data_IF_364599859308
#
_entry.id   IF_364599859308
#
_cell.length_a   1.000
_cell.length_b   1.000
_cell.length_c   1.000
_cell.angle_alpha   90.00
_cell.angle_beta   90.00
_cell.angle_gamma   90.00
#
_symmetry.space_group_name_H-M   'P 1'
#
loop_
_entity.id
_entity.type
_entity.pdbx_description
1 polymer ?
#
# COMPACT_ATOMS: atom_id res chain seq x y z
N UNK A 1 -26.14 19.52 32.98
CA UNK A 1 -26.33 18.20 32.95
C UNK A 1 -24.85 17.73 33.00
N UNK A 2 -23.98 18.40 32.87
CA UNK A 2 -22.61 18.09 31.77
C UNK A 2 -21.65 18.38 32.99
N UNK A 3 -21.71 18.44 33.90
CA UNK A 3 -20.38 18.62 35.24
C UNK A 3 -20.56 17.03 35.46
N UNK A 4 -21.46 16.32 35.69
CA UNK A 4 -21.08 14.57 36.25
C UNK A 4 -20.46 13.92 34.62
N UNK A 5 -20.87 14.28 33.47
CA UNK A 5 -20.11 13.75 32.68
C UNK A 5 -18.36 13.81 32.43
N UNK A 6 -18.26 15.53 32.41
CA UNK A 6 -17.00 15.54 32.92
C UNK A 6 -15.83 15.18 33.87
N UNK A 7 -16.56 14.92 34.86
CA UNK A 7 -15.92 14.41 36.36
C UNK A 7 -15.90 12.85 36.19
N UNK A 8 -17.01 12.37 35.13
CA UNK A 8 -16.61 10.58 34.89
C UNK A 8 -15.54 10.58 33.82
N UNK A 9 -15.19 11.45 32.75
CA UNK A 9 -14.27 11.08 31.85
C UNK A 9 -13.10 11.83 32.56
N UNK A 10 -12.68 12.81 33.60
CA UNK A 10 -11.96 12.93 34.24
C UNK A 10 -11.28 11.46 35.18
N UNK A 11 -12.35 11.33 35.75
CA UNK A 11 -11.75 9.82 36.23
C UNK A 11 -11.44 8.65 35.78
N UNK A 12 -12.12 8.84 34.30
CA UNK A 12 -11.75 7.27 33.52
C UNK A 12 -10.39 7.81 33.09
N UNK A 13 -9.85 9.60 32.63
CA UNK A 13 -8.35 9.15 32.44
C UNK A 13 -7.85 9.36 33.23
N UNK A 14 -8.05 9.25 34.47
CA UNK A 14 -7.14 9.20 35.48
C UNK A 14 -6.80 7.84 36.04
N UNK A 15 -7.55 7.09 35.82
CA UNK A 15 -7.72 6.11 35.79
C UNK A 15 -7.14 4.99 34.95
N UNK A 16 -7.18 5.67 33.87
CA UNK A 16 -5.76 4.99 32.77
C UNK A 16 -4.64 5.78 32.21
N UNK A 17 -4.43 6.67 32.94
CA UNK A 17 -3.32 6.95 33.62
C UNK A 17 -2.42 6.30 34.49
N UNK A 18 -3.58 5.99 35.19
CA UNK A 18 -2.75 5.64 36.62
C UNK A 18 -2.33 3.79 36.15
N UNK A 19 -2.99 3.15 35.82
CA UNK A 19 -3.00 1.89 34.91
C UNK A 19 -1.52 2.53 33.79
N UNK A 20 -1.38 3.01 32.90
CA UNK A 20 -0.48 3.52 32.45
C UNK A 20 0.74 3.61 33.03
N UNK A 21 0.62 4.29 34.63
CA UNK A 21 1.77 4.56 35.40
C UNK A 21 2.60 3.17 35.57
N UNK A 22 1.68 2.27 36.69
CA UNK A 22 1.84 1.21 36.90
C UNK A 22 2.64 -0.23 35.60
N UNK A 23 2.13 0.01 34.41
CA UNK A 23 2.83 -0.62 33.33
C UNK A 23 3.85 -0.01 33.53
N UNK A 24 4.11 0.74 33.43
CA UNK A 24 5.52 1.64 33.51
C UNK A 24 6.22 1.14 34.12
N UNK A 25 5.95 1.21 35.33
CA UNK A 25 6.80 1.14 36.65
C UNK A 25 6.61 -0.62 36.57
N UNK A 26 6.04 -1.14 36.18
CA UNK A 26 6.43 -2.90 36.39
C UNK A 26 7.43 -3.41 34.76
N UNK A 27 6.91 -2.20 34.16
CA UNK A 27 8.22 -2.97 33.05
C UNK A 27 10.09 -2.46 33.40
N UNK A 28 10.00 -1.17 34.15
CA UNK A 28 11.31 -0.85 34.60
C UNK A 28 11.60 -1.43 35.73
N UNK A 29 10.68 -2.13 36.73
CA UNK A 29 11.18 -3.38 37.39
C UNK A 29 11.66 -4.40 36.74
N UNK A 30 10.65 -4.99 35.98
CA UNK A 30 11.20 -6.29 34.95
C UNK A 30 12.43 -6.20 34.39
N UNK A 31 12.71 -4.65 33.95
CA UNK A 31 13.70 -4.32 33.14
C UNK A 31 14.93 -4.15 33.88
N UNK A 32 14.53 -3.66 35.53
CA UNK A 32 15.69 -3.52 35.98
C UNK A 32 15.93 -4.88 36.56
N UNK A 33 15.52 -5.74 36.94
CA UNK A 33 15.67 -7.15 37.06
C UNK A 33 16.66 -8.13 36.38
N UNK A 34 16.14 -7.46 34.89
CA UNK A 34 17.07 -8.13 33.82
C UNK A 34 18.08 -7.46 33.38
N UNK A 35 18.50 -6.13 33.90
CA UNK A 35 19.45 -5.10 33.48
C UNK A 35 20.69 -5.58 34.78
N UNK A 36 20.40 -5.79 36.15
CA UNK A 36 21.07 -6.38 37.32
C UNK A 36 21.58 -7.68 36.87
N UNK A 37 20.67 -8.65 36.64
CA UNK A 37 21.04 -10.17 35.63
C UNK A 37 21.97 -9.68 34.77
N UNK A 38 21.78 -9.03 33.66
CA UNK A 38 22.71 -8.76 32.30
C UNK A 38 24.05 -8.12 33.26
N UNK A 39 23.92 -7.06 33.91
CA UNK A 39 25.07 -6.86 34.66
C UNK A 39 26.10 -7.42 35.56
N UNK A 40 25.59 -8.11 35.73
CA UNK A 40 26.25 -9.34 36.46
C UNK A 40 26.84 -10.29 36.00
N UNK A 41 26.09 -10.68 34.73
CA UNK A 41 26.84 -11.50 33.19
C UNK A 41 27.82 -10.62 32.68
N UNK A 42 27.51 -9.52 32.52
CA UNK A 42 28.72 -8.64 31.95
C UNK A 42 29.79 -8.07 33.17
N UNK A 43 29.83 -8.33 34.06
CA UNK A 43 30.78 -7.92 35.14
C UNK A 43 32.42 -9.23 34.68
N UNK A 44 32.12 -9.59 33.91
CA UNK A 44 33.45 -10.50 33.60
C UNK A 44 34.14 -9.79 32.36
N UNK A 45 33.81 -8.93 31.49
CA UNK A 45 34.54 -7.96 30.47
C UNK A 45 34.33 -6.43 30.57
N UNK A 46 34.21 -5.86 31.37
CA UNK A 46 34.13 -4.57 31.43
C UNK A 46 34.88 -3.71 32.39
N UNK A 47 35.86 -3.98 33.19
CA UNK A 47 36.80 -3.11 33.86
C UNK A 47 37.27 -2.11 33.13
N UNK A 48 37.57 -1.92 31.90
CA UNK A 48 38.47 -1.00 31.19
C UNK A 48 37.16 -0.01 30.75
N UNK A 49 36.24 -0.34 30.24
CA UNK A 49 35.02 0.58 30.00
C UNK A 49 34.31 0.89 31.26
N UNK A 50 33.64 0.89 32.17
CA UNK A 50 33.46 1.14 33.48
C UNK A 50 34.25 2.55 33.91
N UNK A 51 35.29 2.06 34.08
CA UNK A 51 36.09 2.78 34.73
C UNK A 51 36.01 4.54 33.75
N UNK A 52 36.33 4.52 32.62
CA UNK A 52 36.28 5.62 31.72
C UNK A 52 34.16 6.59 31.64
N UNK A 53 33.93 5.54 31.87
CA UNK A 53 32.23 5.97 32.42
C UNK A 53 32.22 6.55 33.61
N UNK A 54 33.09 6.18 34.54
CA UNK A 54 33.03 6.69 36.15
C UNK A 54 32.96 7.78 36.40
N UNK A 55 34.50 8.27 35.37
CA UNK A 55 34.78 9.81 35.31
C UNK A 55 34.07 10.56 34.31
N UNK A 56 33.10 9.77 34.12
CA UNK A 56 32.54 10.96 33.00
C UNK A 56 30.81 11.45 33.94
N UNK A 57 30.61 12.91 34.54
CA UNK A 57 30.06 13.49 35.57
C UNK A 57 28.59 12.69 35.48
N UNK A 58 28.00 12.53 36.00
CA UNK A 58 26.74 11.81 36.64
C UNK A 58 25.68 12.26 35.73
N UNK A 59 25.62 14.05 36.03
CA UNK A 59 24.69 14.51 35.23
C UNK A 59 24.83 14.69 33.94
N UNK A 60 25.97 14.24 33.01
CA UNK A 60 25.69 14.07 31.23
C UNK A 60 25.37 12.39 31.27
N UNK A 61 25.64 11.87 31.93
CA UNK A 61 25.37 9.91 31.75
C UNK A 61 23.64 9.53 32.47
N UNK A 62 23.23 10.24 33.52
CA UNK A 62 21.73 9.72 33.84
C UNK A 62 20.86 10.55 32.47
N UNK A 63 21.25 11.51 31.84
CA UNK A 63 20.13 12.33 30.94
C UNK A 63 20.55 11.12 29.47
N UNK A 64 21.72 11.13 29.33
CA UNK A 64 21.64 10.51 28.15
C UNK A 64 21.44 8.59 27.99
N UNK A 65 21.57 7.84 29.29
CA UNK A 65 20.94 6.46 29.71
C UNK A 65 19.79 6.29 29.34
N UNK A 66 18.75 7.91 29.77
CA UNK A 66 17.66 8.15 29.73
C UNK A 66 16.56 8.45 28.35
N UNK A 67 17.83 9.25 27.32
CA UNK A 67 17.38 9.42 26.20
C UNK A 67 17.39 8.48 25.30
N UNK A 68 18.68 7.27 25.48
CA UNK A 68 18.73 6.04 25.03
C UNK A 68 17.77 5.10 25.15
N UNK A 69 17.20 4.48 26.18
CA UNK A 69 15.56 4.78 26.82
C UNK A 69 14.79 5.23 26.16
N UNK A 70 14.25 6.18 25.64
CA UNK A 70 13.37 6.71 25.39
C UNK A 70 12.61 6.48 23.78
N UNK A 71 14.02 6.95 23.24
CA UNK A 71 14.40 6.23 21.98
C UNK A 71 14.44 4.56 21.60
N UNK A 72 14.78 4.20 22.51
CA UNK A 72 14.35 2.12 22.40
C UNK A 72 12.70 2.18 22.79
N UNK A 73 12.12 2.67 23.30
CA UNK A 73 10.74 2.72 23.58
C UNK A 73 9.83 3.18 22.49
N UNK A 74 10.43 4.28 22.12
CA UNK A 74 9.53 4.83 20.98
C UNK A 74 9.93 4.48 19.42
N UNK A 75 10.87 3.29 19.65
CA UNK A 75 11.08 2.57 18.44
C UNK A 75 10.53 1.27 18.64
N UNK A 76 10.28 0.36 19.65
CA UNK A 76 9.30 -0.61 19.68
C UNK A 76 7.88 -0.10 19.49
N UNK A 77 7.24 1.16 20.01
CA UNK A 77 6.10 1.57 20.39
C UNK A 77 5.83 1.82 18.57
N UNK A 78 7.03 2.49 17.55
CA UNK A 78 6.64 2.49 16.04
C UNK A 78 6.97 1.59 15.63
N UNK A 79 6.69 -0.27 15.79
CA UNK A 79 6.82 -1.37 15.57
C UNK A 79 5.56 -1.76 15.39
N UNK A 80 5.23 -2.02 16.63
CA UNK A 80 3.70 -2.35 17.23
C UNK A 80 2.61 -1.24 16.84
N UNK A 81 3.03 -0.03 16.37
CA UNK A 81 1.99 0.78 15.69
C UNK A 81 2.07 0.35 14.07
N UNK A 82 2.97 0.34 13.52
CA UNK A 82 3.23 -0.21 12.50
C UNK A 82 2.59 -1.58 11.71
N UNK A 83 2.77 -2.74 12.98
CA UNK A 83 1.95 -3.58 12.89
C UNK A 83 0.44 -3.64 12.79
N UNK A 84 0.17 -2.69 13.52
CA UNK A 84 -1.39 -2.76 13.95
C UNK A 84 -1.55 -1.92 12.72
N UNK A 85 -1.41 -0.93 12.31
CA UNK A 85 -1.92 -0.08 10.48
C UNK A 85 -1.78 -1.38 9.90
N UNK A 86 -0.91 -2.28 9.23
CA UNK A 86 -1.08 -2.73 8.66
C UNK A 86 -2.09 -3.97 8.92
N UNK A 87 -2.26 -4.52 9.90
CA UNK A 87 -3.24 -5.45 9.96
C UNK A 87 -4.85 -4.46 9.66
N UNK A 88 -4.92 -3.91 10.74
CA UNK A 88 -6.18 -2.65 9.82
C UNK A 88 -6.19 -2.39 8.12
N UNK A 89 -5.32 -2.32 7.73
CA UNK A 89 -5.13 -2.06 6.33
C UNK A 89 -5.26 -3.03 5.77
N UNK A 90 -4.79 -4.76 6.20
CA UNK A 90 -5.47 -5.57 5.13
C UNK A 90 -6.65 -5.93 5.82
N UNK A 91 -7.03 -5.87 7.06
CA UNK A 91 -8.48 -6.17 6.89
C UNK A 91 -9.60 -5.16 6.36
N UNK A 92 -8.88 -3.89 6.09
CA UNK A 92 -9.94 -2.62 5.41
C UNK A 92 -9.32 -3.44 3.88
N UNK A 93 -8.96 -3.65 3.43
CA UNK A 93 -8.47 -4.48 2.26
C UNK A 93 -9.28 -5.88 1.61
N UNK A 94 -9.53 -6.53 2.61
CA UNK A 94 -10.21 -7.65 2.50
C UNK A 94 -12.05 -7.20 2.82
N UNK A 95 -12.60 -6.43 3.56
CA UNK A 95 -14.01 -5.53 3.09
C UNK A 95 -13.57 -4.86 2.11
N UNK A 96 -13.13 -4.27 1.31
CA UNK A 96 -13.34 -4.18 0.27
C UNK A 96 -13.32 -5.04 -0.85
N UNK A 97 -12.97 -5.97 -0.72
CA UNK A 97 -13.15 -7.38 -1.66
C UNK A 97 -11.85 -7.56 -2.33
N UNK A 98 -10.95 -7.06 -1.85
CA UNK A 98 -9.40 -7.53 -2.15
C UNK A 98 -9.15 -8.83 -1.59
N UNK A 99 -8.56 -9.44 -2.55
CA UNK A 99 -7.93 -10.81 -1.78
C UNK A 99 -5.96 -11.24 -2.17
N UNK A 100 -5.41 -12.17 -1.42
CA UNK A 100 -4.42 -12.49 -1.95
C UNK A 100 -4.71 -13.21 -3.34
N UNK A 101 -3.76 -12.47 -4.16
CA UNK A 101 -4.19 -13.31 -5.93
C UNK A 101 -2.88 -13.68 -6.13
N UNK A 102 -2.37 -14.87 -6.80
CA UNK A 102 -1.29 -15.46 -7.50
C UNK A 102 -1.68 -15.15 -8.70
N UNK A 103 -0.69 -14.37 -9.62
CA UNK A 103 -0.17 -14.62 -10.83
C UNK A 103 0.76 -14.72 -11.23
N UNK A 104 0.80 -15.95 -12.34
CA UNK A 104 2.06 -16.48 -12.60
C UNK A 104 2.27 -16.15 -14.47
N UNK A 105 3.42 -15.27 -14.17
CA UNK A 105 4.29 -15.23 -15.89
C UNK A 105 4.57 -15.54 -16.27
N UNK A 106 3.99 -16.58 -17.77
CA UNK A 106 4.89 -17.46 -18.41
C UNK A 106 5.34 -16.87 -19.26
N UNK A 107 6.52 -16.12 -19.12
CA UNK A 107 7.24 -16.08 -20.66
C UNK A 107 8.12 -16.79 -21.04
N UNK A 108 7.91 -17.69 -22.39
CA UNK A 108 9.03 -18.94 -22.42
C UNK A 108 8.97 -20.03 -21.53
N UNK A 109 10.08 -20.27 -21.27
CA UNK A 109 11.07 -20.70 -19.94
C UNK A 109 10.93 -20.19 -18.89
N UNK A 110 10.70 -18.95 -19.08
CA UNK A 110 10.58 -18.19 -17.49
C UNK A 110 9.28 -18.22 -16.78
N UNK A 111 9.21 -18.87 -15.43
CA UNK A 111 7.89 -18.54 -14.62
C UNK A 111 8.35 -17.72 -13.72
N UNK A 112 7.41 -17.17 -13.61
CA UNK A 112 7.44 -15.66 -12.72
C UNK A 112 6.42 -15.77 -11.81
N UNK A 113 6.19 -15.76 -10.31
CA UNK A 113 4.84 -15.44 -9.64
C UNK A 113 4.94 -14.15 -9.30
N UNK A 114 4.09 -13.84 -9.38
CA UNK A 114 4.12 -12.60 -8.34
C UNK A 114 2.57 -12.65 -7.91
N UNK A 115 2.44 -12.22 -6.28
CA UNK A 115 1.42 -11.88 -5.34
C UNK A 115 1.02 -10.69 -5.32
N UNK A 116 0.16 -10.00 -5.07
CA UNK A 116 -0.74 -8.69 -5.12
C UNK A 116 -2.14 -9.20 -4.10
N UNK A 117 -2.75 -8.07 -3.38
CA UNK A 117 -3.49 -8.28 -2.86
C UNK A 117 -4.28 -7.13 -4.00
N UNK A 118 -5.47 -7.99 -4.47
CA UNK A 118 -6.34 -7.47 -5.48
C UNK A 118 -7.42 -7.83 -5.55
N UNK A 119 -8.33 -6.89 -6.54
CA UNK A 119 -9.97 -7.17 -6.40
C UNK A 119 -10.16 -7.20 -7.84
N UNK A 120 -10.66 -8.23 -8.60
CA UNK A 120 -10.81 -8.39 -10.01
C UNK A 120 -12.23 -7.05 -10.66
N UNK A 121 -11.46 -7.04 -11.67
CA UNK A 121 -12.41 -5.89 -12.42
C UNK A 121 -13.37 -6.57 -13.61
N UNK A 122 -14.56 -6.63 -13.32
CA UNK A 122 -15.45 -6.96 -13.94
C UNK A 122 -15.54 -6.89 -15.53
N UNK A 123 -15.13 -7.49 -16.53
CA UNK A 123 -14.92 -7.47 -17.42
C UNK A 123 -16.08 -8.18 -18.46
N UNK A 124 -16.98 -7.80 -19.39
CA UNK A 124 -17.70 -8.60 -20.23
C UNK A 124 -16.73 -9.34 -21.11
N UNK A 125 -17.40 -11.13 -20.95
CA UNK A 125 -16.78 -12.38 -21.26
C UNK A 125 -16.42 -12.29 -22.90
N UNK A 126 -16.38 -11.30 -23.24
CA UNK A 126 -15.61 -10.90 -25.16
C UNK A 126 -14.50 -10.41 -24.99
N UNK A 127 -14.00 -10.17 -23.63
CA UNK A 127 -12.48 -9.47 -23.51
C UNK A 127 -11.36 -11.01 -22.61
N UNK A 128 -11.41 -11.95 -23.25
CA UNK A 128 -10.87 -12.83 -22.52
C UNK A 128 -9.66 -12.98 -22.65
N UNK A 129 -8.93 -12.66 -24.00
CA UNK A 129 -7.32 -11.92 -23.74
C UNK A 129 -7.20 -11.06 -22.65
N UNK A 130 -7.67 -10.40 -21.90
CA UNK A 130 -6.86 -9.71 -21.25
C UNK A 130 -8.12 -10.09 -19.44
N UNK A 131 -7.10 -9.64 -18.72
CA UNK A 131 -7.76 -9.74 -17.27
C UNK A 131 -7.51 -8.85 -17.05
N UNK A 132 -8.64 -7.80 -15.81
CA UNK A 132 -7.86 -6.46 -15.24
C UNK A 132 -8.35 -6.88 -13.51
N UNK A 133 -7.24 -6.37 -12.65
CA UNK A 133 -7.09 -6.31 -11.28
C UNK A 133 -7.25 -4.68 -10.79
N UNK A 134 -7.75 -4.73 -9.61
CA UNK A 134 -7.13 -3.27 -9.17
C UNK A 134 -6.43 -3.68 -8.14
N UNK A 135 -5.35 -3.53 -7.82
CA UNK A 135 -4.05 -3.85 -7.02
C UNK A 135 -3.82 -3.02 -6.08
N UNK A 136 -3.33 -3.07 -4.87
CA UNK A 136 -3.00 -2.01 -3.79
C UNK A 136 -1.31 -2.42 -3.78
N UNK A 137 -0.86 -1.02 -3.56
CA UNK A 137 -1.44 0.28 -3.04
C UNK A 137 -1.69 0.55 -4.46
N UNK A 138 -3.04 1.38 -4.87
CA UNK A 138 -3.60 2.11 -6.08
C UNK A 138 -2.93 1.59 -7.71
N UNK A 139 -2.69 0.35 -8.24
CA UNK A 139 -2.36 0.23 -8.92
C UNK A 139 -3.76 -0.45 -10.10
N UNK A 140 -3.18 -0.09 -11.20
CA UNK A 140 -3.95 -1.44 -12.23
C UNK A 140 -3.09 -2.78 -12.26
N UNK A 141 -3.43 -4.11 -12.08
CA UNK A 141 -2.79 -5.22 -12.57
C UNK A 141 -3.58 -5.80 -13.98
N UNK A 142 -2.62 -5.80 -14.91
CA UNK A 142 -3.02 -6.27 -16.21
C UNK A 142 -2.88 -7.12 -16.59
N UNK A 143 -3.14 -8.73 -16.99
CA UNK A 143 -3.13 -9.74 -17.10
C UNK A 143 -3.11 -10.40 -18.77
N UNK A 144 -1.91 -10.66 -19.61
CA UNK A 144 -2.31 -10.44 -21.22
C UNK A 144 -2.17 -12.07 -20.98
N UNK A 145 -3.36 -12.38 -22.30
CA UNK A 145 -3.32 -13.45 -22.19
C UNK A 145 -3.67 -14.82 -21.14
N UNK A 146 -4.13 -14.33 -20.26
CA UNK A 146 -4.80 -15.26 -19.32
C UNK A 146 -5.35 -16.27 -19.24
N UNK A 147 -4.44 -17.71 -18.55
CA UNK A 147 -4.98 -19.04 -18.37
C UNK A 147 -5.24 -19.79 -17.13
N UNK A 148 -6.18 -19.46 -16.45
CA UNK A 148 -6.51 -19.59 -15.32
C UNK A 148 -5.45 -18.51 -14.32
N UNK A 149 -4.68 -19.11 -13.83
CA UNK A 149 -3.98 -18.45 -12.75
C UNK A 149 -2.51 -17.71 -13.66
N UNK A 150 -2.39 -18.26 -14.70
CA UNK A 150 -1.28 -18.02 -15.23
C UNK A 150 -1.52 -16.79 -16.61
N UNK A 151 -0.89 -16.39 -17.09
CA UNK A 151 -0.23 -15.11 -18.50
C UNK A 151 0.80 -15.15 -18.82
N UNK A 152 0.35 -14.69 -20.19
CA UNK A 152 1.90 -14.31 -20.80
C UNK A 152 2.47 -13.37 -20.15
N UNK A 153 2.00 -12.37 -20.06
CA UNK A 153 2.87 -10.92 -19.27
C UNK A 153 1.57 -10.72 -18.28
N UNK A 154 2.13 -9.68 -17.48
CA UNK A 154 1.06 -9.42 -16.25
C UNK A 154 2.21 -7.98 -16.09
N UNK A 155 1.41 -7.00 -16.25
CA UNK A 155 1.76 -5.43 -15.78
C UNK A 155 1.33 -5.17 -14.91
N UNK A 156 1.93 -3.93 -13.98
CA UNK A 156 1.36 -2.88 -13.19
C UNK A 156 1.45 -1.52 -13.64
N UNK A 157 0.19 -1.24 -13.43
CA UNK A 157 0.22 0.46 -13.64
C UNK A 157 -0.30 1.35 -12.53
N UNK A 158 0.62 2.49 -12.30
CA UNK A 158 0.04 3.02 -11.30
C UNK A 158 -1.37 3.88 -11.48
N UNK A 159 -2.43 3.83 -10.77
CA UNK A 159 -3.78 4.40 -10.50
C UNK A 159 -3.62 5.68 -10.71
N UNK A 160 -2.63 6.31 -9.37
CA UNK A 160 -2.70 7.85 -8.53
C UNK A 160 -2.11 8.57 -9.87
N UNK A 161 -1.53 7.90 -10.95
CA UNK A 161 -0.67 8.87 -11.41
C UNK A 161 -1.64 8.89 -12.99
N UNK A 162 -1.95 10.01 -13.78
CA UNK A 162 -2.23 10.02 -14.69
C UNK A 162 -1.04 9.26 -15.99
N UNK A 163 0.38 9.18 -15.61
CA UNK A 163 0.89 8.55 -16.88
C UNK A 163 0.94 7.11 -16.57
N UNK A 164 0.76 6.74 -15.24
CA UNK A 164 0.56 5.38 -15.42
C UNK A 164 -0.70 4.34 -16.02
N UNK A 165 -1.87 5.40 -16.27
CA UNK A 165 -2.87 4.83 -17.00
C UNK A 165 -2.97 5.22 -17.85
N UNK A 166 -2.32 5.90 -18.42
CA UNK A 166 -1.88 6.85 -19.81
C UNK A 166 -1.21 5.28 -20.56
N UNK A 167 -0.06 4.78 -19.78
CA UNK A 167 0.73 3.90 -20.26
C UNK A 167 -0.27 2.55 -20.18
N UNK A 168 -1.03 2.66 -18.90
CA UNK A 168 -1.74 1.42 -19.91
C UNK A 168 -2.75 1.15 -20.90
N UNK A 169 -3.18 2.11 -20.92
CA UNK A 169 -3.95 2.28 -22.04
C UNK A 169 -3.02 2.01 -23.24
N UNK A 170 -2.09 2.57 -23.55
CA UNK A 170 -1.12 2.72 -24.76
C UNK A 170 -1.09 1.31 -24.87
N UNK A 171 -0.30 -0.08 -24.20
CA UNK A 171 0.12 -1.04 -23.96
C UNK A 171 -1.23 -1.99 -24.21
N UNK A 172 -2.38 -1.30 -23.61
CA UNK A 172 -3.79 -2.56 -24.12
C UNK A 172 -3.80 -2.15 -25.87
N UNK A 173 -3.68 -0.47 -25.97
CA UNK A 173 -3.80 -0.39 -27.89
C UNK A 173 -2.76 -1.15 -28.75
N UNK A 174 -1.16 -1.83 -27.89
CA UNK A 174 -0.66 -2.59 -28.66
C UNK A 174 -0.84 -3.88 -28.46
N UNK A 175 -1.30 -4.40 -27.67
CA UNK A 175 -2.03 -6.03 -27.15
C UNK A 175 -2.62 -6.01 -28.04
N UNK A 176 -3.86 -5.53 -28.61
CA UNK A 176 -4.79 -6.14 -29.06
C UNK A 176 -4.34 -5.80 -30.84
N UNK A 177 -3.88 -4.09 -31.21
CA UNK A 177 -3.67 -4.57 -32.60
C UNK A 177 -2.53 -5.63 -32.85
N UNK A 178 -1.51 -6.64 -32.34
CA UNK A 178 -0.43 -7.78 -31.92
C UNK A 178 -1.14 -8.84 -31.95
N UNK A 179 -2.54 -8.57 -31.34
CA UNK A 179 -3.13 -9.95 -31.32
C UNK A 179 -3.81 -10.54 -32.88
N UNK A 180 -3.04 -11.29 -33.45
CA UNK A 180 -3.54 -11.45 -34.73
C UNK A 180 -4.96 -12.46 -34.50
N UNK A 181 -5.41 -13.00 -33.50
CA UNK A 181 -6.99 -13.58 -33.81
C UNK A 181 -7.92 -12.90 -33.70
N UNK A 182 -7.45 -11.40 -33.61
CA UNK A 182 -9.02 -10.52 -33.31
C UNK A 182 -9.41 -10.14 -34.86
N UNK A 183 -10.35 -10.47 -35.22
CA UNK A 183 -10.91 -9.52 -36.46
C UNK A 183 -11.37 -8.02 -36.76
N UNK A 184 -11.87 -7.64 -35.01
CA UNK A 184 -11.63 -5.77 -35.11
C UNK A 184 -11.24 -5.81 -33.99
N UNK A 185 -9.72 -5.18 -34.31
CA UNK A 185 -8.84 -5.41 -33.02
C UNK A 185 -9.28 -3.52 -32.58
N UNK A 186 -9.44 -2.62 -33.23
CA UNK A 186 -10.11 -1.22 -33.33
C UNK A 186 -11.59 -1.46 -32.49
N UNK A 187 -12.64 -1.84 -32.94
CA UNK A 187 -13.78 -1.97 -32.14
C UNK A 187 -13.81 -2.44 -31.09
N UNK A 188 -13.31 -3.92 -30.41
CA UNK A 188 -13.74 -4.43 -29.39
C UNK A 188 -12.39 -3.25 -28.27
N UNK A 189 -11.46 -2.98 -28.66
CA UNK A 189 -10.70 -2.16 -28.13
C UNK A 189 -11.83 -0.47 -27.54
N UNK A 190 -12.42 0.40 -29.00
CA UNK A 190 -12.82 0.92 -28.30
C UNK A 190 -14.38 0.56 -27.15
N UNK A 191 -14.86 -0.89 -27.67
CA UNK A 191 -15.91 -1.25 -26.00
C UNK A 191 -14.99 -1.54 -25.23
N UNK A 192 -14.00 -1.86 -24.92
CA UNK A 192 -12.90 -1.95 -23.57
C UNK A 192 -13.08 -0.48 -23.30
N UNK A 193 -12.54 0.23 -23.84
CA UNK A 193 -12.55 1.84 -23.13
C UNK A 193 -13.15 2.14 -22.96
N UNK A 194 -14.50 1.95 -23.61
CA UNK A 194 -16.09 2.08 -23.54
C UNK A 194 -16.40 1.54 -21.37
N UNK A 195 -15.72 0.80 -21.06
CA UNK A 195 -16.16 -0.29 -20.08
C UNK A 195 -15.42 0.52 -19.10
N UNK A 196 -14.05 0.67 -19.41
CA UNK A 196 -13.05 1.52 -18.56
C UNK A 196 -13.04 2.52 -18.25
N UNK A 197 -13.67 3.44 -19.38
CA UNK A 197 -13.94 5.07 -18.85
C UNK A 197 -15.62 5.32 -17.89
N UNK A 198 -16.24 4.35 -18.37
CA UNK A 198 -17.60 4.25 -17.08
C UNK A 198 -17.31 3.80 -15.59
N UNK A 199 -16.09 3.34 -15.28
CA UNK A 199 -15.46 2.56 -14.24
C UNK A 199 -14.71 3.67 -13.46
N UNK A 200 -13.92 4.16 -14.22
CA UNK A 200 -12.46 4.86 -13.80
C UNK A 200 -12.65 6.48 -14.39
N UNK A 201 -13.26 7.45 -13.86
CA UNK A 201 -13.05 9.14 -14.72
C UNK A 201 -11.22 9.25 -14.74
N UNK A 202 -10.65 8.98 -13.49
CA UNK A 202 -9.48 9.62 -14.21
C UNK A 202 -9.24 8.55 -15.27
N UNK A 203 -9.10 7.41 -15.92
CA UNK A 203 -8.77 6.73 -16.80
C UNK A 203 -9.12 7.36 -18.19
N UNK A 204 -10.41 7.69 -17.63
CA UNK A 204 -11.56 8.64 -18.86
C UNK A 204 -10.40 10.06 -19.31
N UNK A 205 -10.19 10.63 -18.23
CA UNK A 205 -9.64 11.77 -18.56
C UNK A 205 -8.16 11.78 -18.86
N UNK A 206 -7.14 10.56 -18.76
CA UNK A 206 -5.77 10.78 -18.97
C UNK A 206 -5.74 9.35 -20.40
N UNK A 207 -6.43 8.48 -20.72
CA UNK A 207 -6.30 7.67 -21.88
C UNK A 207 -5.80 8.06 -23.31
N UNK A 208 -5.27 6.98 -23.66
CA UNK A 208 -4.62 7.57 -25.37
C UNK A 208 -5.79 8.01 -25.95
N UNK A 209 -5.75 8.61 -26.91
CA UNK A 209 -6.90 8.76 -28.31
C UNK A 209 -7.05 7.21 -28.98
N UNK A 210 -8.17 6.97 -29.65
CA UNK A 210 -8.36 5.90 -30.06
C UNK A 210 -8.56 6.60 -31.81
N UNK A 211 -7.89 5.53 -32.76
CA UNK A 211 -8.10 6.06 -33.82
C UNK A 211 -9.63 6.34 -34.48
N UNK A 212 -10.25 7.73 -35.16
CA UNK A 212 -11.20 7.83 -35.26
C UNK A 212 -11.82 8.46 -34.05
N UNK A 213 -11.57 8.97 -32.85
CA UNK A 213 -12.25 9.54 -31.98
C UNK A 213 -11.49 11.24 -32.17
N UNK A 214 -10.54 11.11 -32.56
CA UNK A 214 -10.04 12.78 -32.80
C UNK A 214 -10.65 13.15 -34.12
N UNK A 215 -11.54 12.43 -34.73
CA UNK A 215 -12.15 13.39 -35.81
C UNK A 215 -13.73 13.50 -35.34
N UNK A 216 -14.59 13.07 -34.30
CA UNK A 216 -15.29 13.30 -33.38
C UNK A 216 -15.22 14.68 -32.70
N UNK A 217 -14.18 14.77 -32.12
CA UNK A 217 -13.26 15.88 -31.02
C UNK A 217 -13.00 17.15 -31.80
N UNK A 218 -12.67 16.87 -32.84
CA UNK A 218 -12.76 18.19 -33.72
C UNK A 218 -14.06 18.40 -34.46
N UNK A 219 -14.56 17.79 -35.08
CA UNK A 219 -16.07 18.00 -35.69
C UNK A 219 -16.87 18.79 -34.45
N UNK A 220 -16.89 18.47 -33.09
CA UNK A 220 -17.77 18.87 -32.45
C UNK A 220 -17.19 20.23 -32.04
N UNK A 221 -15.45 20.50 -32.10
CA UNK A 221 -15.25 21.66 -31.85
C UNK A 221 -15.69 22.46 -32.67
N UNK A 222 -15.19 22.29 -34.35
CA UNK A 222 -15.94 23.13 -35.32
C UNK A 222 -16.99 23.57 -34.81
N UNK A 223 -18.30 22.77 -34.68
CA UNK A 223 -19.59 23.22 -34.28
C UNK A 223 -19.74 24.14 -33.26
N UNK A 224 -19.04 24.38 -32.41
CA UNK A 224 -19.10 25.29 -31.11
C UNK A 224 -18.09 26.54 -31.89
N UNK A 225 -17.94 26.18 -32.64
CA UNK A 225 -16.72 27.76 -33.23
C UNK A 225 -17.52 28.50 -34.24
N UNK A 226 -18.45 27.94 -34.41
CA UNK A 226 -19.27 28.78 -35.82
C UNK A 226 -20.66 29.23 -35.13
N UNK A 227 -20.57 29.15 -34.06
CA UNK A 227 -21.95 30.42 -32.82
C UNK A 227 -21.51 31.46 -32.32
N UNK A 228 -20.46 31.76 -32.28
CA UNK A 228 -19.64 33.38 -32.07
C UNK A 228 -19.56 34.40 -33.33
#
# INVERSE_FOLDING_TARGET
MDDALLQHLKAALWGYMGKAADFCLGLLEAALGKLLDAAVALAGWTEHVLARIAALPLWITVPAALAVIALATAYAMRQKLYDRLLLYYDVWLLREGYRRRTLTVRRGAVRRRRVLMARPVALPERFDAVALYEAAPDRYAVAYDPVGEAAEDVRLYRRDRRAGLRAMGEDLIRHFRANVRMLRADGELRALFAVLDARDPDFAASRPTLPGEDVEKRGKKSARGETL
#
